data_IF_772121117805
#
_entry.id   IF_772121117805
#
_cell.length_a   1.000
_cell.length_b   1.000
_cell.length_c   1.000
_cell.angle_alpha   90.00
_cell.angle_beta   90.00
_cell.angle_gamma   90.00
#
_symmetry.space_group_name_H-M   'P 1'
#
loop_
_entity.id
_entity.type
_entity.pdbx_description
1 polymer ?
#
# COMPACT_ATOMS: atom_id res chain seq x y z
N UNK A 1 4.79 -0.67 -12.38
CA UNK A 1 4.90 -0.33 -11.08
C UNK A 1 5.08 1.39 -10.54
N UNK A 2 5.46 2.01 -10.72
CA UNK A 2 5.82 3.08 -10.59
C UNK A 2 4.64 3.99 -11.07
N UNK A 3 4.15 4.45 -12.20
CA UNK A 3 3.26 4.95 -12.30
C UNK A 3 1.45 4.75 -11.71
N UNK A 4 1.62 3.67 -11.81
CA UNK A 4 0.04 3.38 -10.95
C UNK A 4 0.09 4.13 -9.54
N UNK A 5 1.23 3.61 -8.95
CA UNK A 5 1.23 4.30 -7.44
C UNK A 5 0.94 5.61 -7.86
N UNK A 6 2.09 6.71 -8.27
CA UNK A 6 2.26 7.81 -8.54
C UNK A 6 0.92 8.33 -9.16
N UNK A 7 -0.09 7.66 -9.74
CA UNK A 7 -1.45 8.48 -10.33
C UNK A 7 -2.22 8.45 -8.65
N UNK A 8 -2.03 6.58 -8.02
CA UNK A 8 -2.72 6.38 -7.10
C UNK A 8 -2.61 7.90 -5.68
N UNK A 9 -1.18 7.90 -5.75
CA UNK A 9 -1.47 9.29 -4.62
C UNK A 9 -1.55 10.98 -5.22
N UNK A 10 -1.32 10.91 -6.85
CA UNK A 10 -1.82 12.37 -7.32
C UNK A 10 -3.30 12.46 -6.79
N UNK A 11 -4.39 10.91 -7.09
CA UNK A 11 -5.15 10.93 -7.20
C UNK A 11 -6.64 11.37 -6.22
N UNK A 12 -5.26 10.67 -4.89
CA UNK A 12 -6.09 10.76 -3.22
C UNK A 12 -6.34 12.02 -2.84
N UNK A 13 -7.23 12.15 -2.01
CA UNK A 13 -7.40 12.54 -1.24
C UNK A 13 -6.76 13.14 0.26
N UNK A 14 -7.09 13.80 1.28
CA UNK A 14 -6.22 13.76 2.51
C UNK A 14 -6.61 13.14 3.45
N UNK A 15 -5.94 11.98 4.13
CA UNK A 15 -6.71 11.00 4.96
C UNK A 15 -6.57 9.88 4.05
N UNK A 16 -6.93 9.76 2.74
CA UNK A 16 -6.94 8.23 2.23
C UNK A 16 -6.14 7.41 2.71
N UNK A 17 -6.50 6.25 2.49
CA UNK A 17 -5.74 5.20 3.56
C UNK A 17 -5.84 4.85 1.84
N UNK A 18 -4.15 4.16 1.35
CA UNK A 18 -3.29 3.23 0.66
C UNK A 18 -2.87 2.16 1.55
N UNK A 19 -3.01 1.00 -0.22
CA UNK A 19 -3.22 -0.37 0.98
C UNK A 19 -1.97 -0.65 -0.44
N UNK A 20 -0.74 -1.59 0.05
CA UNK A 20 -0.17 -1.60 -1.06
C UNK A 20 0.29 -3.75 -1.21
N UNK A 21 0.08 -3.73 -2.31
CA UNK A 21 -0.17 -5.34 -2.27
C UNK A 21 0.32 -5.92 -3.75
N UNK A 22 0.72 -7.15 -3.98
CA UNK A 22 1.45 -7.95 -5.08
C UNK A 22 2.65 -6.75 -4.75
N UNK A 23 3.14 -6.14 -6.69
CA UNK A 23 4.37 -5.90 -6.79
C UNK A 23 4.32 -4.65 -6.44
N UNK A 24 3.36 -4.15 -5.34
CA UNK A 24 2.84 -2.34 -4.92
C UNK A 24 4.15 -2.61 -3.47
N UNK A 25 4.24 -3.68 -3.00
CA UNK A 25 4.97 -3.80 -1.49
C UNK A 25 6.32 -3.38 -2.29
N UNK A 26 7.17 -3.25 -3.16
CA UNK A 26 8.20 -3.28 -3.21
C UNK A 26 8.47 -1.87 -2.80
N UNK A 27 7.51 -1.06 -3.11
CA UNK A 27 7.57 0.56 -2.94
C UNK A 27 7.76 0.93 -1.02
N UNK A 28 7.26 -0.10 -0.23
CA UNK A 28 7.29 0.17 1.21
C UNK A 28 8.72 -0.57 1.52
N UNK A 29 9.69 -1.39 0.91
CA UNK A 29 10.86 -1.27 0.79
C UNK A 29 12.06 -0.51 -0.14
N UNK A 30 11.33 0.21 -0.83
CA UNK A 30 12.40 1.28 -1.27
C UNK A 30 13.01 2.76 -0.95
N UNK A 31 14.05 3.18 -0.68
CA UNK A 31 14.14 4.58 0.48
C UNK A 31 13.58 5.11 -0.29
N UNK A 32 13.91 5.55 -1.08
CA UNK A 32 12.85 6.72 -2.46
C UNK A 32 11.05 6.98 -2.69
N UNK A 33 10.91 5.45 -2.22
CA UNK A 33 9.45 5.60 -2.28
C UNK A 33 9.12 5.67 -0.23
N UNK A 34 9.82 5.14 0.48
CA UNK A 34 9.86 5.44 1.63
C UNK A 34 9.26 6.91 2.26
N UNK A 35 10.50 7.53 1.69
CA UNK A 35 10.66 8.92 1.89
C UNK A 35 8.84 9.78 1.22
N UNK A 36 8.69 9.30 0.08
CA UNK A 36 7.38 9.74 -0.32
C UNK A 36 5.81 9.61 0.06
N UNK A 37 6.50 7.82 0.97
CA UNK A 37 4.78 7.68 1.54
C UNK A 37 5.37 8.08 3.31
N UNK A 38 5.84 8.53 3.62
CA UNK A 38 6.27 8.83 4.76
C UNK A 38 4.82 9.73 5.74
N UNK A 39 4.13 10.29 5.12
CA UNK A 39 3.18 11.07 5.24
C UNK A 39 1.75 10.31 4.85
N UNK A 40 1.84 8.83 4.19
CA UNK A 40 0.59 8.61 3.91
C UNK A 40 -0.27 7.62 5.06
N UNK A 41 -1.23 7.37 5.31
CA UNK A 41 -2.03 6.41 5.55
C UNK A 41 -1.79 5.07 5.03
N UNK A 42 -0.86 4.28 5.48
CA UNK A 42 -0.09 3.32 4.92
C UNK A 42 -0.31 1.67 5.14
N UNK A 43 -1.33 0.90 4.40
CA UNK A 43 -0.55 -0.81 4.76
C UNK A 43 -0.03 -1.44 3.75
N UNK A 44 0.39 -2.54 4.07
CA UNK A 44 1.49 -2.98 3.60
C UNK A 44 1.03 -4.53 3.22
N UNK A 45 0.95 -5.38 2.69
CA UNK A 45 0.08 -6.88 2.65
C UNK A 45 1.22 -7.55 3.12
N UNK A 46 1.42 -8.11 3.93
CA UNK A 46 2.25 -9.03 4.73
C UNK A 46 2.66 -10.15 3.68
N UNK A 47 1.69 -11.14 3.36
CA UNK A 47 1.84 -12.01 3.02
C UNK A 47 2.82 -12.08 1.62
N UNK A 48 2.41 -10.34 0.71
CA UNK A 48 3.23 -10.40 -0.52
C UNK A 48 4.65 -9.82 -0.01
N UNK A 49 4.80 -9.14 1.20
CA UNK A 49 6.27 -8.78 1.64
C UNK A 49 6.91 -9.91 1.58
N UNK A 50 6.75 -11.02 2.37
CA UNK A 50 7.28 -12.50 2.48
C UNK A 50 7.08 -12.59 0.98
N UNK A 51 6.74 -13.32 0.45
CA UNK A 51 6.77 -13.84 -1.16
C UNK A 51 7.71 -13.58 -1.93
N UNK A 52 7.76 -11.96 -1.73
CA UNK A 52 9.12 -11.54 -2.39
C UNK A 52 10.81 -11.07 -1.21
N UNK A 53 10.51 -11.75 -0.45
CA UNK A 53 11.71 -12.19 0.47
C UNK A 53 12.15 -10.17 1.47
N UNK A 54 11.17 -9.35 1.41
CA UNK A 54 11.11 -8.35 1.40
C UNK A 54 10.67 -7.70 2.96
N UNK A 55 11.08 -7.20 3.80
CA UNK A 55 10.68 -6.51 4.72
C UNK A 55 10.20 -5.30 4.94
N UNK A 56 8.86 -4.61 5.36
CA UNK A 56 8.80 -3.16 5.19
C UNK A 56 9.47 -2.01 6.09
N UNK A 57 9.88 -1.19 5.11
CA UNK A 57 10.54 0.30 5.79
C UNK A 57 9.62 0.93 6.22
N UNK A 58 8.41 0.65 6.00
CA UNK A 58 7.03 1.92 6.42
C UNK A 58 6.17 1.49 6.24
N UNK A 59 4.83 2.09 6.59
CA UNK A 59 3.06 1.64 6.60
C UNK A 59 3.43 0.73 7.67
N UNK A 60 1.78 0.04 8.12
CA UNK A 60 1.30 -0.89 8.82
C UNK A 60 1.18 -2.12 7.82
N UNK A 61 1.97 -3.07 8.66
CA UNK A 61 1.63 -4.77 7.99
C UNK A 61 0.20 -5.33 8.30
N UNK A 62 -0.41 -5.79 6.86
CA UNK A 62 -1.94 -6.07 6.78
C UNK A 62 -2.02 -7.23 6.44
N UNK A 63 -2.95 -7.79 6.96
CA UNK A 63 -3.13 -9.64 6.41
C UNK A 63 -4.48 -10.00 5.39
N UNK A 64 -4.99 -10.68 4.93
CA UNK A 64 -6.00 -10.50 4.57
C UNK A 64 -7.44 -10.54 4.76
N UNK A 65 -7.73 -10.95 6.11
CA UNK A 65 -8.70 -10.55 6.89
C UNK A 65 -8.45 -9.06 7.83
N UNK A 66 -7.81 -8.38 7.72
CA UNK A 66 -7.58 -7.27 7.56
C UNK A 66 -7.99 -6.29 6.53
N UNK A 67 -7.57 -6.37 5.15
CA UNK A 67 -8.03 -5.95 4.66
C UNK A 67 -9.37 -5.78 3.80
N UNK A 68 -9.84 -7.51 4.01
CA UNK A 68 -11.32 -7.15 4.36
C UNK A 68 -12.37 -6.24 5.22
N UNK A 69 -11.70 -6.26 6.59
CA UNK A 69 -12.18 -5.62 7.52
C UNK A 69 -12.39 -3.61 6.89
N UNK A 70 -10.80 -3.46 6.30
CA UNK A 70 -11.09 -2.21 5.57
C UNK A 70 -11.73 -1.70 4.57
N UNK A 71 -12.08 -2.51 3.74
CA UNK A 71 -13.06 -2.56 2.91
C UNK A 71 -14.26 -2.54 3.44
N UNK A 72 -14.75 -3.35 4.80
CA UNK A 72 -15.93 -3.31 5.27
C UNK A 72 -16.21 -2.01 6.10
N UNK A 73 -15.75 -1.15 6.59
CA UNK A 73 -15.20 -0.03 7.11
C UNK A 73 -15.25 1.13 6.54
N UNK A 74 -14.56 1.29 5.26
CA UNK A 74 -14.38 2.13 4.12
C UNK A 74 -15.15 1.84 3.16
N UNK A 75 -15.87 0.98 2.89
CA UNK A 75 -15.93 0.86 1.28
C UNK A 75 -15.20 0.32 0.13
N UNK A 76 -15.56 -0.02 -1.30
CA UNK A 76 -14.96 -0.92 -2.00
C UNK A 76 -13.87 0.37 -2.08
N UNK A 77 -12.52 -0.20 -2.18
CA UNK A 77 -11.35 0.71 -2.96
C UNK A 77 -11.34 0.88 -4.36
N UNK A 78 -10.52 1.90 -4.28
CA UNK A 78 -9.99 2.25 -6.33
C UNK A 78 -8.68 1.09 -6.12
N UNK A 79 -9.08 0.55 -6.88
CA UNK A 79 -7.79 -0.55 -7.60
C UNK A 79 -6.94 0.73 -8.36
N UNK A 80 -5.58 0.25 -8.46
CA UNK A 80 -4.58 1.10 -9.17
C UNK A 80 -3.81 -0.54 -9.28
N UNK A 81 -3.06 -0.23 -10.99
CA UNK A 81 -2.45 -2.02 -11.57
C UNK A 81 -3.86 -2.88 -11.55
N UNK A 82 -2.99 -4.03 -12.60
CA UNK A 82 -3.89 -5.15 -13.22
C UNK A 82 -2.99 -6.14 -13.24
#
# INVERSE_FOLDING_TARGET
MSQDLELALRYRMEGDLVVLMQDAVMAAAAPGWCERLAEVPLYVMKEDLQARGLSSGIGMELDMPGLIRLIAEHGSPQTWGG
#
